data_IF_381901203674
#
_entry.id   IF_381901203674
#
_cell.length_a   1.000
_cell.length_b   1.000
_cell.length_c   1.000
_cell.angle_alpha   90.00
_cell.angle_beta   90.00
_cell.angle_gamma   90.00
#
_symmetry.space_group_name_H-M   'P 1'
#
loop_
_entity.id
_entity.type
_entity.pdbx_description
1 polymer ?
#
# COMPACT_ATOMS: atom_id res chain seq x y z
N UNK A 1 17.00 2.27 5.01
CA UNK A 1 15.14 2.51 3.81
C UNK A 1 13.81 1.75 4.59
N UNK A 2 13.01 3.02 4.78
CA UNK A 2 11.63 2.58 5.19
C UNK A 2 10.30 1.78 4.21
N UNK A 3 10.52 0.89 4.74
CA UNK A 3 9.54 -0.49 4.09
C UNK A 3 8.91 0.08 4.38
N UNK A 4 7.09 -0.30 4.42
CA UNK A 4 6.26 -0.87 4.35
C UNK A 4 5.49 -2.23 3.82
N UNK A 5 5.14 -2.90 4.28
CA UNK A 5 3.92 -4.09 4.02
C UNK A 5 2.64 -3.79 4.05
N UNK A 6 1.83 -4.21 2.68
CA UNK A 6 0.62 -3.95 2.61
C UNK A 6 -0.13 -5.45 2.65
N UNK A 7 -1.31 -5.59 3.01
CA UNK A 7 -2.65 -6.97 2.78
C UNK A 7 -3.46 -5.63 2.22
N UNK A 8 -3.90 -6.38 0.93
CA UNK A 8 -4.87 -5.86 0.22
C UNK A 8 -5.51 -6.63 -0.36
N UNK A 9 -7.05 -6.78 0.25
CA UNK A 9 -7.85 -7.95 -0.40
C UNK A 9 -7.21 -9.29 -0.39
N UNK A 10 -6.04 -9.48 0.78
CA UNK A 10 -5.57 -11.45 1.26
C UNK A 10 -4.51 -11.35 0.15
N UNK A 11 -3.99 -10.38 -0.37
CA UNK A 11 -2.72 -10.28 -1.19
C UNK A 11 -1.75 -9.34 -0.55
N UNK A 12 -0.62 -9.91 -0.73
CA UNK A 12 0.48 -8.89 -0.14
C UNK A 12 1.10 -8.27 -1.25
N UNK A 13 1.49 -7.00 -0.90
CA UNK A 13 2.46 -6.02 -1.37
C UNK A 13 3.44 -5.39 -0.45
N UNK A 14 4.25 -4.62 -1.21
CA UNK A 14 5.01 -3.92 -0.29
C UNK A 14 5.20 -2.45 -0.85
N UNK A 15 5.68 -1.06 -0.18
CA UNK A 15 6.21 0.08 -0.18
C UNK A 15 7.73 0.31 0.24
N UNK A 16 8.17 1.05 -0.68
CA UNK A 16 9.87 1.39 -0.49
C UNK A 16 9.62 3.16 -0.02
N UNK A 17 10.23 3.68 0.67
CA UNK A 17 10.38 4.84 1.00
C UNK A 17 9.39 5.60 1.66
N UNK A 18 8.51 4.73 2.70
CA UNK A 18 7.51 5.50 2.91
C UNK A 18 7.34 5.10 4.29
N UNK A 19 6.05 5.20 5.29
CA UNK A 19 5.58 4.72 6.53
C UNK A 19 4.21 4.21 6.36
N UNK A 20 4.02 3.36 7.64
CA UNK A 20 2.70 3.08 7.86
C UNK A 20 1.38 3.89 7.75
N UNK A 21 2.07 5.41 8.60
CA UNK A 21 1.29 6.34 8.85
C UNK A 21 0.99 7.06 7.48
N UNK A 22 2.12 7.42 6.30
CA UNK A 22 1.81 8.25 5.41
C UNK A 22 0.84 7.22 4.37
N UNK A 23 0.84 6.16 4.23
CA UNK A 23 0.03 4.89 3.40
C UNK A 23 -1.39 5.06 4.05
N UNK A 24 -1.28 4.89 5.64
CA UNK A 24 -2.70 5.28 5.72
C UNK A 24 -3.43 6.57 5.67
N UNK A 25 -3.02 7.55 5.64
CA UNK A 25 -3.66 9.04 4.93
C UNK A 25 -3.52 8.82 3.33
N UNK A 26 -2.78 8.07 2.49
CA UNK A 26 -2.88 8.13 1.25
C UNK A 26 -4.38 7.36 1.06
N UNK A 27 -4.37 6.32 2.04
CA UNK A 27 -5.95 5.47 1.34
C UNK A 27 -6.88 6.55 2.10
N UNK A 28 -6.71 7.00 3.28
CA UNK A 28 -7.71 8.09 3.31
C UNK A 28 -8.30 9.16 2.64
N UNK A 29 -7.43 9.58 2.12
CA UNK A 29 -7.56 10.56 0.89
C UNK A 29 -8.19 9.78 -0.80
N UNK A 30 -7.31 8.60 -0.73
CA UNK A 30 -7.97 7.84 -1.92
C UNK A 30 -9.60 7.96 -1.54
N UNK A 31 -9.89 7.03 -0.35
CA UNK A 31 -11.44 6.97 -0.35
C UNK A 31 -12.36 8.12 0.19
N UNK A 32 -12.07 9.11 0.58
CA UNK A 32 -12.55 10.74 0.30
C UNK A 32 -12.61 11.13 -0.80
N UNK A 33 -11.76 10.73 -2.00
CA UNK A 33 -11.70 11.10 -3.54
C UNK A 33 -10.56 12.66 -3.85
N UNK A 34 -10.37 13.21 -2.40
CA UNK A 34 -9.24 14.08 -2.36
C UNK A 34 -8.00 14.24 -3.14
N UNK A 35 -7.81 12.37 -3.16
CA UNK A 35 -6.63 12.03 -4.17
C UNK A 35 -6.80 10.84 -4.78
N UNK A 36 -6.36 10.37 -5.86
CA UNK A 36 -6.38 9.18 -6.80
C UNK A 36 -6.54 7.78 -6.21
N UNK A 37 -7.34 7.22 -6.00
CA UNK A 37 -7.55 5.52 -6.05
C UNK A 37 -6.74 4.87 -6.26
N UNK A 38 -5.49 4.98 -7.23
CA UNK A 38 -4.69 4.29 -7.54
C UNK A 38 -3.57 4.37 -7.06
N UNK A 39 -2.41 3.42 -6.23
CA UNK A 39 -1.49 3.07 -5.47
C UNK A 39 -0.75 2.35 -6.19
N UNK A 40 0.56 2.66 -6.48
CA UNK A 40 1.96 1.89 -6.80
C UNK A 40 2.68 1.20 -5.96
N UNK A 41 2.53 -0.60 -5.81
CA UNK A 41 3.14 -1.14 -5.16
C UNK A 41 4.17 -1.71 -5.45
N UNK A 42 4.70 -2.78 -4.89
CA UNK A 42 5.69 -3.56 -5.63
C UNK A 42 5.06 -5.22 -4.88
N UNK A 43 4.82 -6.09 -6.02
CA UNK A 43 4.80 -7.53 -5.56
C UNK A 43 5.52 -8.43 -6.45
N UNK A 44 5.92 -9.11 -5.30
CA UNK A 44 6.91 -10.31 -5.79
C UNK A 44 8.03 -10.65 -4.84
N UNK A 45 8.34 -11.93 -4.76
CA UNK A 45 9.96 -12.16 -3.59
C UNK A 45 10.64 -12.66 -4.49
N UNK A 46 11.87 -11.54 -4.28
CA UNK A 46 13.08 -11.72 -4.82
C UNK A 46 13.10 -11.51 -6.34
N UNK A 47 12.04 -11.11 -7.15
CA UNK A 47 11.61 -9.99 -7.86
C UNK A 47 10.72 -9.39 -7.63
N UNK A 48 10.66 -7.54 -7.76
CA UNK A 48 9.59 -6.51 -7.30
C UNK A 48 9.29 -6.57 -8.70
N UNK A 49 8.15 -6.49 -8.86
CA UNK A 49 7.31 -5.96 -9.97
C UNK A 49 6.43 -5.00 -9.59
N UNK A 50 6.29 -4.00 -9.82
CA UNK A 50 5.50 -2.53 -10.11
C UNK A 50 4.01 -3.13 -10.19
N UNK A 51 3.04 -3.08 -9.43
CA UNK A 51 2.06 -3.03 -9.47
C UNK A 51 1.07 -2.05 -9.06
N UNK A 52 0.38 -1.60 -9.95
CA UNK A 52 -0.82 -0.65 -10.01
C UNK A 52 -2.58 -1.02 -9.26
N UNK A 53 -2.47 -0.99 -7.99
CA UNK A 53 -3.86 -1.23 -7.21
C UNK A 53 -5.12 -0.17 -6.74
N UNK A 54 -5.86 -0.73 -7.31
CA UNK A 54 -6.92 0.53 -7.31
C UNK A 54 -7.75 0.62 -5.44
N UNK A 55 -7.20 0.94 -4.84
CA UNK A 55 -7.56 1.63 -3.20
C UNK A 55 -9.76 1.38 -3.45
N UNK A 56 -10.41 0.67 -2.74
CA UNK A 56 -11.97 0.53 -2.86
C UNK A 56 -12.37 0.63 -1.61
N UNK A 57 -13.47 1.17 -1.08
CA UNK A 57 -14.69 0.60 0.37
C UNK A 57 -14.26 -0.62 0.08
N UNK A 58 -14.49 -1.52 1.27
CA UNK A 58 -15.06 -2.96 1.87
C UNK A 58 -14.24 -4.09 1.10
N UNK A 59 -12.90 -3.34 0.88
CA UNK A 59 -12.06 -4.32 0.81
C UNK A 59 -11.10 -4.16 1.95
N UNK A 60 -10.58 -5.31 2.63
CA UNK A 60 -9.70 -5.66 3.75
C UNK A 60 -7.99 -4.94 3.41
N UNK A 61 -8.17 -4.28 4.48
CA UNK A 61 -6.39 -3.41 4.12
C UNK A 61 -5.58 -3.72 5.35
N UNK A 62 -4.66 -3.78 5.40
CA UNK A 62 -3.48 -4.26 6.51
C UNK A 62 -2.09 -3.44 6.42
N UNK A 63 -1.67 -2.49 7.16
CA UNK A 63 -0.10 -1.82 6.58
C UNK A 63 0.22 -1.49 8.55
N UNK A 64 1.63 -2.05 7.50
CA UNK A 64 3.05 -2.10 9.13
C UNK A 64 4.03 -1.60 8.88
N UNK A 65 4.86 -0.82 9.34
CA UNK A 65 6.43 -0.91 9.17
C UNK A 65 7.42 -2.14 9.17
N UNK A 66 7.70 -2.09 8.33
CA UNK A 66 8.96 -3.52 8.31
C UNK A 66 10.02 -3.07 8.98
N UNK A 67 10.13 -3.24 10.34
CA UNK A 67 11.25 -2.59 11.68
C UNK A 67 12.12 -3.58 10.81
N UNK A 68 13.52 -2.79 10.97
CA UNK A 68 15.18 -3.11 10.66
C UNK A 68 15.47 -3.34 11.83
#
# INVERSE_FOLDING_TARGET
MKRVEIIYGGARFSLSDTTAVEVRERVERALDGSASPWITVNQGEGEPRETSILITSGVAFSVADVAH
#
